data_IF_629534806377
#
_entry.id   IF_629534806377
#
_cell.length_a   1.000
_cell.length_b   1.000
_cell.length_c   1.000
_cell.angle_alpha   90.00
_cell.angle_beta   90.00
_cell.angle_gamma   90.00
#
_symmetry.space_group_name_H-M   'P 1'
#
loop_
_entity.id
_entity.type
_entity.pdbx_description
1 polymer ?
#
# COMPACT_ATOMS: atom_id res chain seq x y z
N UNK A 1 29.60 19.16 -24.69
CA UNK A 1 29.17 20.28 -25.05
C UNK A 1 28.25 20.91 -26.11
N UNK A 2 27.31 21.27 -25.98
CA UNK A 2 26.66 21.64 -27.06
C UNK A 2 26.23 22.74 -27.38
N UNK A 3 26.27 23.32 -28.46
CA UNK A 3 26.96 24.74 -28.93
C UNK A 3 25.76 25.83 -29.03
N UNK A 4 25.05 26.52 -28.56
CA UNK A 4 24.05 27.31 -28.99
C UNK A 4 24.16 28.52 -29.86
N UNK A 5 23.89 28.61 -30.75
CA UNK A 5 23.91 29.60 -31.64
C UNK A 5 23.15 29.71 -32.77
N UNK A 6 22.28 30.75 -32.93
CA UNK A 6 21.10 30.83 -33.81
C UNK A 6 20.81 32.72 -33.45
N UNK A 7 21.15 33.43 -33.75
CA UNK A 7 20.67 34.93 -33.37
C UNK A 7 19.79 35.31 -34.33
N UNK A 8 18.30 35.84 -33.45
CA UNK A 8 16.85 35.82 -34.26
C UNK A 8 16.67 37.67 -34.72
N UNK A 9 17.07 37.40 -36.49
CA UNK A 9 16.89 38.54 -37.28
C UNK A 9 15.82 39.32 -36.88
N UNK A 10 15.97 40.93 -36.85
CA UNK A 10 14.75 41.95 -36.35
C UNK A 10 14.15 42.25 -37.34
N UNK A 11 13.15 42.15 -38.42
CA UNK A 11 12.84 42.96 -38.89
C UNK A 11 11.37 43.01 -38.56
N UNK A 12 10.72 44.60 -38.18
CA UNK A 12 9.80 45.14 -37.91
C UNK A 12 8.80 45.96 -39.30
N UNK A 13 7.35 45.36 -39.07
CA UNK A 13 6.58 45.93 -39.88
C UNK A 13 5.35 46.42 -39.13
N UNK A 14 4.67 47.06 -39.42
CA UNK A 14 3.92 48.12 -38.62
C UNK A 14 2.44 47.45 -39.30
N UNK A 15 1.39 47.02 -37.68
CA UNK A 15 -0.13 46.27 -37.76
C UNK A 15 -0.65 46.95 -37.10
N UNK A 16 -1.47 48.29 -37.36
CA UNK A 16 -2.94 48.28 -36.89
C UNK A 16 -3.21 48.43 -35.75
N UNK A 17 -4.44 48.52 -34.89
CA UNK A 17 -5.38 48.75 -34.32
C UNK A 17 -6.16 47.35 -33.95
N UNK A 18 -6.30 47.33 -32.91
CA UNK A 18 -6.60 46.75 -31.76
C UNK A 18 -8.40 46.04 -32.73
N UNK A 19 -8.59 44.89 -32.49
CA UNK A 19 -9.93 43.83 -32.03
C UNK A 19 -9.56 42.29 -31.65
N UNK A 20 -10.58 42.47 -30.63
CA UNK A 20 -11.02 41.45 -29.83
C UNK A 20 -10.72 40.05 -30.01
N UNK A 21 -9.53 39.61 -29.21
CA UNK A 21 -9.24 38.08 -29.54
C UNK A 21 -10.44 37.19 -29.19
N UNK A 22 -10.87 36.49 -30.25
CA UNK A 22 -12.40 35.38 -29.84
C UNK A 22 -11.81 34.49 -29.50
N UNK A 23 -12.35 33.46 -28.68
CA UNK A 23 -12.05 32.48 -27.13
C UNK A 23 -11.98 31.51 -28.19
N UNK A 24 -11.10 30.15 -28.29
CA UNK A 24 -10.32 29.29 -28.89
C UNK A 24 -11.90 28.33 -29.47
N UNK A 25 -11.46 27.62 -30.37
CA UNK A 25 -13.10 27.01 -31.21
C UNK A 25 -12.31 25.50 -30.24
N UNK A 26 -12.36 25.38 -29.31
CA UNK A 26 -13.16 24.15 -28.62
C UNK A 26 -14.05 23.79 -27.73
N UNK A 27 -15.28 24.26 -28.33
CA UNK A 27 -16.26 24.55 -27.54
C UNK A 27 -17.40 23.27 -28.07
N UNK A 28 -16.83 21.82 -27.58
CA UNK A 28 -17.45 20.34 -27.52
C UNK A 28 -18.96 20.89 -27.17
N UNK A 29 -19.82 21.12 -27.87
CA UNK A 29 -20.89 21.01 -27.70
C UNK A 29 -21.32 19.38 -27.75
N UNK A 30 -21.65 19.26 -26.53
CA UNK A 30 -22.10 17.57 -26.43
C UNK A 30 -23.06 17.07 -25.82
N UNK A 31 -24.07 16.61 -26.26
CA UNK A 31 -25.74 16.17 -25.99
C UNK A 31 -26.20 16.27 -24.78
N UNK A 32 -27.11 16.33 -23.98
CA UNK A 32 -27.46 15.92 -22.17
C UNK A 32 -27.63 14.98 -22.22
N UNK A 33 -26.54 13.46 -21.70
CA UNK A 33 -27.43 12.41 -21.81
C UNK A 33 -28.23 12.62 -20.48
N UNK A 34 -29.21 12.17 -20.18
CA UNK A 34 -30.18 12.24 -19.81
C UNK A 34 -30.20 11.75 -18.12
N UNK A 35 -30.10 12.47 -16.83
CA UNK A 35 -30.49 12.75 -15.14
C UNK A 35 -31.44 11.78 -15.26
N UNK A 36 -30.23 9.97 -15.08
CA UNK A 36 -31.47 8.96 -14.26
C UNK A 36 -30.89 9.35 -12.22
N UNK A 37 -31.48 8.28 -11.76
CA UNK A 37 -31.26 8.96 -10.47
C UNK A 37 -29.67 8.70 -10.06
N UNK A 38 -29.06 9.54 -10.07
CA UNK A 38 -27.76 9.22 -9.60
C UNK A 38 -27.51 9.22 -7.49
N UNK A 39 -27.53 7.70 -7.12
CA UNK A 39 -27.67 7.33 -6.26
C UNK A 39 -25.69 7.11 -6.11
N UNK A 40 -25.17 6.92 -6.88
CA UNK A 40 -23.46 6.65 -6.60
C UNK A 40 -22.97 8.56 -6.30
N UNK A 41 -21.62 7.26 -5.66
CA UNK A 41 -20.78 8.89 -5.61
C UNK A 41 -19.97 9.71 -6.69
N UNK A 42 -19.43 10.93 -6.64
CA UNK A 42 -18.63 11.74 -7.80
C UNK A 42 -17.68 10.83 -8.01
N UNK A 43 -16.94 10.58 -9.39
CA UNK A 43 -15.65 9.33 -9.79
C UNK A 43 -14.34 10.40 -9.74
N UNK A 44 -15.33 12.00 -10.49
CA UNK A 44 -14.12 12.30 -11.36
C UNK A 44 -14.62 12.57 -12.52
N UNK A 45 -14.90 11.50 -13.26
CA UNK A 45 -15.32 11.80 -14.85
C UNK A 45 -16.60 12.21 -15.10
N UNK A 46 -17.23 13.23 -14.52
CA UNK A 46 -18.61 13.89 -14.22
C UNK A 46 -18.14 15.17 -15.44
N UNK A 47 -19.45 15.86 -16.43
CA UNK A 47 -18.77 16.58 -17.30
C UNK A 47 -18.84 18.24 -16.08
N UNK A 48 -17.90 18.89 -16.56
CA UNK A 48 -17.44 19.97 -15.92
C UNK A 48 -18.63 21.17 -16.22
N UNK A 49 -19.16 21.46 -15.00
CA UNK A 49 -20.26 22.76 -15.20
C UNK A 49 -19.46 24.44 -14.66
N UNK A 50 -19.62 25.02 -16.23
CA UNK A 50 -19.22 26.17 -15.92
C UNK A 50 -20.15 27.09 -14.95
N UNK A 51 -19.42 27.85 -14.08
CA UNK A 51 -19.62 28.42 -12.79
C UNK A 51 -20.48 28.17 -11.98
N UNK A 52 -20.11 26.67 -11.58
CA UNK A 52 -20.16 25.94 -10.45
C UNK A 52 -19.49 26.70 -9.51
N UNK A 53 -19.92 26.38 -8.10
CA UNK A 53 -19.56 26.61 -7.12
C UNK A 53 -18.38 26.14 -6.49
N UNK A 54 -17.57 27.16 -5.71
CA UNK A 54 -16.02 26.53 -5.01
C UNK A 54 -16.38 25.59 -3.76
N UNK A 55 -15.75 23.89 -3.93
CA UNK A 55 -15.96 23.40 -3.24
C UNK A 55 -15.64 24.12 -1.52
N UNK A 56 -16.35 23.59 -0.69
CA UNK A 56 -16.26 23.64 0.89
C UNK A 56 -16.07 22.07 1.80
N UNK A 57 -15.10 22.63 2.81
CA UNK A 57 -14.37 21.34 3.39
C UNK A 57 -15.45 19.81 3.81
N UNK A 58 -17.04 20.92 4.01
CA UNK A 58 -18.06 20.09 4.74
C UNK A 58 -18.51 19.20 2.81
N UNK A 59 -18.65 19.51 2.18
CA UNK A 59 -18.64 18.68 1.08
C UNK A 59 -17.88 17.35 0.75
N UNK A 60 -16.90 17.02 1.52
CA UNK A 60 -15.86 15.88 1.00
C UNK A 60 -16.64 14.79 1.77
N UNK A 61 -16.56 13.44 1.45
CA UNK A 61 -16.63 12.43 1.82
C UNK A 61 -15.98 11.46 2.01
N UNK A 62 -15.29 10.42 2.57
CA UNK A 62 -14.68 9.19 1.93
C UNK A 62 -15.00 8.57 1.04
N UNK A 63 -16.22 7.82 1.29
CA UNK A 63 -17.49 7.19 0.47
C UNK A 63 -18.56 8.36 0.19
N UNK A 64 -19.38 8.02 -1.06
CA UNK A 64 -20.34 8.50 -1.66
C UNK A 64 -20.45 10.43 -1.76
N UNK A 65 -19.33 11.01 -1.59
CA UNK A 65 -19.44 12.05 -1.96
C UNK A 65 -19.69 12.75 -3.45
N UNK A 66 -20.34 13.72 -3.24
CA UNK A 66 -20.85 14.65 -4.43
C UNK A 66 -20.11 16.01 -4.74
N UNK A 67 -18.73 16.45 -4.12
CA UNK A 67 -18.03 17.51 -4.40
C UNK A 67 -16.98 16.99 -5.56
N UNK A 68 -16.47 17.89 -6.42
CA UNK A 68 -15.69 17.69 -7.51
C UNK A 68 -14.26 17.07 -6.80
N UNK A 69 -13.73 15.77 -7.40
CA UNK A 69 -12.96 15.07 -6.67
C UNK A 69 -11.39 15.75 -7.69
N UNK A 70 -11.48 16.16 -8.13
CA UNK A 70 -10.67 16.72 -9.31
C UNK A 70 -9.70 18.03 -8.59
N UNK A 71 -10.54 18.48 -7.48
CA UNK A 71 -10.06 19.56 -6.53
C UNK A 71 -9.22 18.58 -5.44
N UNK A 72 -8.18 19.07 -5.32
CA UNK A 72 -7.16 18.57 -4.17
C UNK A 72 -7.64 19.33 -2.68
N UNK A 73 -7.77 20.61 -3.15
CA UNK A 73 -8.17 21.78 -1.64
C UNK A 73 -9.69 22.18 -1.57
N UNK A 74 -10.58 22.69 -0.62
CA UNK A 74 -10.05 22.66 0.63
C UNK A 74 -9.18 21.44 1.02
N UNK A 75 -8.31 20.66 2.18
CA UNK A 75 -8.19 19.78 2.92
C UNK A 75 -9.24 19.46 3.61
N UNK A 76 -9.61 18.25 4.15
CA UNK A 76 -10.74 17.57 5.04
C UNK A 76 -9.93 16.61 5.82
N UNK A 77 -9.38 15.77 5.33
CA UNK A 77 -8.95 14.45 5.70
C UNK A 77 -7.12 15.06 6.08
N UNK A 78 -7.12 16.11 6.69
CA UNK A 78 -5.62 16.40 7.27
C UNK A 78 -4.36 15.40 7.04
N UNK A 79 -4.98 13.97 8.03
CA UNK A 79 -4.34 12.98 8.29
C UNK A 79 -3.52 11.96 7.19
N UNK A 80 -4.75 11.85 5.98
CA UNK A 80 -4.31 11.68 4.79
C UNK A 80 -3.03 12.42 4.40
N UNK A 81 -3.21 13.54 3.72
CA UNK A 81 -2.27 14.42 3.77
C UNK A 81 -1.24 14.40 4.30
N UNK A 82 -0.97 14.22 5.40
CA UNK A 82 0.18 13.96 6.22
C UNK A 82 1.09 12.97 6.12
N UNK A 83 0.18 11.92 6.26
CA UNK A 83 0.63 10.58 5.70
C UNK A 83 1.15 10.28 4.26
N UNK A 84 0.67 11.32 3.21
CA UNK A 84 1.41 11.19 1.66
C UNK A 84 2.39 12.21 2.06
N UNK A 85 3.05 12.94 2.38
CA UNK A 85 4.32 13.95 3.14
C UNK A 85 5.19 12.50 3.62
N UNK A 86 4.79 12.40 4.41
CA UNK A 86 5.31 11.16 5.13
C UNK A 86 6.03 10.22 4.61
N UNK A 87 5.16 9.36 3.55
CA UNK A 87 6.10 8.31 2.63
C UNK A 87 6.16 9.22 1.41
N UNK A 88 6.79 9.89 0.85
CA UNK A 88 7.03 11.14 0.12
C UNK A 88 8.65 10.90 0.89
N UNK A 89 8.39 11.25 1.73
CA UNK A 89 10.08 11.76 2.74
C UNK A 89 10.51 10.09 3.22
N UNK A 90 10.06 8.73 2.77
CA UNK A 90 10.34 7.23 2.81
C UNK A 90 10.93 6.88 1.51
N UNK A 91 11.20 7.77 0.62
CA UNK A 91 11.68 7.15 -0.82
C UNK A 91 12.86 6.32 -0.72
N UNK A 92 12.65 5.44 -1.28
CA UNK A 92 14.15 4.37 -1.44
C UNK A 92 14.11 3.62 -2.86
N UNK A 93 15.00 3.34 -3.36
CA UNK A 93 15.36 2.38 -4.27
C UNK A 93 16.08 0.93 -3.94
N UNK A 94 15.60 -0.19 -4.65
CA UNK A 94 16.37 -1.66 -3.90
C UNK A 94 17.52 -1.52 -4.46
N UNK A 95 17.89 -0.99 -5.75
CA UNK A 95 19.31 -0.82 -6.32
C UNK A 95 20.38 0.04 -5.06
N UNK A 96 20.03 0.81 -4.50
CA UNK A 96 21.06 1.13 -3.65
C UNK A 96 21.53 0.54 -2.79
N UNK A 97 21.07 -1.26 -1.99
CA UNK A 97 21.25 -1.81 -1.14
C UNK A 97 22.19 -2.57 -1.74
N UNK A 98 23.14 -2.96 -1.58
CA UNK A 98 24.43 -3.62 -1.65
C UNK A 98 24.07 -5.36 -1.24
N UNK A 99 23.96 -6.19 -2.60
CA UNK A 99 23.67 -7.84 -2.43
C UNK A 99 25.11 -8.19 -2.34
N UNK A 100 26.74 -7.47 -2.11
CA UNK A 100 27.18 -8.52 -2.65
C UNK A 100 27.42 -9.68 -1.22
N UNK A 101 27.51 -9.24 -0.04
CA UNK A 101 27.31 -10.17 1.29
C UNK A 101 26.84 -11.09 0.92
N UNK A 102 25.27 -11.29 0.11
CA UNK A 102 24.13 -11.88 -0.04
C UNK A 102 24.47 -13.07 -0.60
N UNK A 103 24.62 -12.63 -1.75
CA UNK A 103 25.05 -13.32 -2.87
C UNK A 103 26.39 -14.31 -2.25
N UNK A 104 27.22 -13.92 -1.89
CA UNK A 104 28.49 -14.90 -0.99
C UNK A 104 27.39 -15.44 -0.11
N UNK A 105 27.24 -15.08 0.40
CA UNK A 105 26.32 -16.20 1.76
C UNK A 105 25.32 -17.00 0.90
N UNK A 106 24.84 -17.01 0.02
CA UNK A 106 23.54 -17.40 -0.57
C UNK A 106 24.72 -18.95 -1.30
N UNK A 107 25.65 -18.55 -2.08
CA UNK A 107 26.46 -19.46 -2.88
C UNK A 107 27.14 -20.03 -2.29
N UNK A 108 27.42 -19.58 -0.93
CA UNK A 108 28.08 -21.04 0.03
C UNK A 108 27.75 -22.06 0.14
N UNK A 109 27.74 -23.63 -0.11
CA UNK A 109 27.08 -24.61 0.49
C UNK A 109 26.70 -24.94 1.64
N UNK A 110 27.70 -24.22 2.55
CA UNK A 110 27.74 -24.78 3.80
C UNK A 110 27.17 -23.30 4.39
N UNK A 111 26.56 -22.03 3.55
CA UNK A 111 26.05 -20.94 3.90
C UNK A 111 25.02 -20.87 4.60
N UNK A 112 23.68 -21.66 4.42
CA UNK A 112 22.16 -21.87 5.02
C UNK A 112 22.17 -23.52 4.91
N UNK A 113 21.37 -23.86 5.92
CA UNK A 113 20.66 -25.22 6.04
C UNK A 113 19.46 -25.20 5.09
N UNK A 114 19.04 -26.08 4.66
CA UNK A 114 17.89 -26.74 3.72
C UNK A 114 16.83 -25.75 4.44
N UNK A 115 16.39 -25.97 5.57
CA UNK A 115 15.48 -25.29 6.41
C UNK A 115 15.65 -23.51 6.01
N UNK A 116 16.65 -23.21 6.74
CA UNK A 116 16.90 -21.76 6.30
C UNK A 116 16.61 -21.20 4.91
N UNK A 117 16.82 -22.50 3.85
CA UNK A 117 16.68 -22.12 2.63
C UNK A 117 15.16 -21.95 2.42
N UNK A 118 14.40 -23.41 2.96
CA UNK A 118 12.80 -23.13 2.69
C UNK A 118 12.32 -21.83 3.01
N UNK A 119 12.83 -21.42 4.21
CA UNK A 119 12.71 -20.28 5.03
C UNK A 119 12.26 -19.15 4.34
N UNK A 120 13.59 -18.67 3.55
CA UNK A 120 13.38 -17.29 2.72
C UNK A 120 12.90 -17.30 1.14
N UNK A 121 13.22 -18.36 0.92
CA UNK A 121 12.56 -19.06 -0.72
C UNK A 121 10.68 -18.68 -0.09
N UNK A 122 10.84 -19.55 0.88
CA UNK A 122 9.08 -19.21 1.07
C UNK A 122 8.33 -17.86 1.37
N UNK A 123 8.88 -17.09 2.08
CA UNK A 123 9.40 -15.69 2.64
C UNK A 123 8.83 -15.15 1.04
N UNK A 124 10.44 -14.87 0.28
CA UNK A 124 10.19 -14.14 -1.07
C UNK A 124 9.49 -14.84 -2.31
N UNK A 125 8.78 -16.37 -2.18
CA UNK A 125 7.64 -16.75 -3.02
C UNK A 125 6.40 -16.38 -2.48
N UNK A 126 5.46 -15.81 -1.64
CA UNK A 126 4.93 -15.14 -1.15
C UNK A 126 4.83 -13.60 -1.46
N UNK A 127 6.19 -12.90 -0.84
CA UNK A 127 5.67 -11.34 -1.07
C UNK A 127 5.86 -11.23 -2.17
N UNK A 128 6.74 -11.79 -3.58
CA UNK A 128 7.16 -11.34 -5.11
C UNK A 128 5.68 -11.07 -5.67
N UNK A 129 4.37 -11.81 -4.99
CA UNK A 129 3.38 -11.72 -5.73
C UNK A 129 2.07 -11.27 -5.38
N UNK A 130 2.25 -11.01 -3.59
CA UNK A 130 1.67 -10.42 -2.52
C UNK A 130 1.28 -9.15 -2.80
N UNK A 131 2.16 -8.41 -3.02
CA UNK A 131 2.71 -6.84 -3.13
C UNK A 131 1.75 -6.19 -4.34
N UNK A 132 1.87 -6.82 -5.57
CA UNK A 132 1.19 -7.22 -6.77
C UNK A 132 -0.71 -7.20 -6.67
N UNK A 133 -0.67 -8.04 -5.16
CA UNK A 133 -1.80 -8.18 -5.93
C UNK A 133 -2.78 -7.24 -4.60
N UNK A 134 -2.14 -6.40 -4.12
CA UNK A 134 -2.28 -5.10 -3.26
C UNK A 134 -2.25 -3.88 -3.99
N UNK A 135 -1.17 -3.76 -4.89
CA UNK A 135 -1.02 -2.64 -5.54
C UNK A 135 -2.76 -2.93 -6.94
N UNK A 136 -2.95 -4.10 -7.59
CA UNK A 136 -3.85 -4.15 -8.59
C UNK A 136 -5.22 -3.91 -7.55
N UNK A 137 -5.30 -4.23 -6.13
CA UNK A 137 -6.67 -3.97 -5.52
C UNK A 137 -6.58 -2.37 -5.42
N UNK A 138 -5.80 -1.95 -5.07
CA UNK A 138 -5.54 -0.49 -4.52
C UNK A 138 -6.15 0.29 -6.52
N UNK A 139 -5.39 -0.22 -7.10
CA UNK A 139 -6.01 0.56 -8.64
C UNK A 139 -7.22 0.17 -8.94
N UNK A 140 -7.03 -1.18 -9.16
CA UNK A 140 -8.78 -1.68 -9.94
C UNK A 140 -9.89 -1.71 -9.21
N UNK A 141 -10.00 -1.43 -7.89
CA UNK A 141 -10.91 -1.95 -7.07
C UNK A 141 -10.89 -0.44 -5.41
N UNK A 142 -10.63 -0.52 -5.12
CA UNK A 142 -10.16 0.33 -3.79
C UNK A 142 -10.45 2.25 -4.22
N UNK A 143 -9.33 2.56 -5.28
CA UNK A 143 -8.92 4.21 -6.02
C UNK A 143 -10.60 4.40 -6.29
N UNK A 144 -11.57 4.11 -6.77
CA UNK A 144 -12.64 4.14 -7.90
C UNK A 144 -13.39 4.86 -6.44
N UNK A 145 -13.72 3.86 -5.40
CA UNK A 145 -14.75 4.22 -4.47
C UNK A 145 -14.51 5.23 -3.18
N UNK A 146 -13.19 5.46 -3.17
CA UNK A 146 -12.29 6.27 -1.92
C UNK A 146 -12.62 7.60 -2.70
N UNK A 147 -14.21 8.13 -2.96
CA UNK A 147 -14.03 9.61 -3.76
C UNK A 147 -13.89 10.44 -2.42
N UNK A 148 -12.30 10.62 -2.90
CA UNK A 148 -11.81 11.95 -1.76
C UNK A 148 -10.63 12.45 -2.05
N UNK A 149 -10.26 13.28 -2.73
CA UNK A 149 -8.95 13.29 -3.19
C UNK A 149 -7.29 13.34 -2.54
N UNK A 150 -7.86 14.05 -1.31
CA UNK A 150 -6.38 13.69 -0.50
C UNK A 150 -6.16 11.99 -0.21
N UNK A 151 -7.25 11.61 0.19
CA UNK A 151 -6.82 9.75 0.80
C UNK A 151 -6.64 9.46 -1.02
N UNK A 152 -7.41 9.76 -2.25
CA UNK A 152 -6.47 9.39 -3.92
C UNK A 152 -5.54 9.31 -4.12
N UNK A 153 -4.65 10.73 -3.52
CA UNK A 153 -3.18 11.39 -3.41
C UNK A 153 -2.78 9.95 -2.54
N UNK A 154 -2.75 9.26 -1.67
CA UNK A 154 -1.99 8.86 -0.45
C UNK A 154 -2.37 7.36 -1.00
N UNK A 155 -2.94 6.97 -1.68
CA UNK A 155 -3.12 5.84 -2.61
C UNK A 155 -2.66 5.78 -4.03
N UNK A 156 -2.49 6.58 -4.33
CA UNK A 156 -1.26 7.31 -5.82
C UNK A 156 0.01 6.43 -4.90
N UNK A 157 0.46 7.65 -4.30
CA UNK A 157 1.95 7.04 -3.50
C UNK A 157 1.96 5.38 -2.98
N UNK A 158 1.18 4.91 -2.33
CA UNK A 158 0.78 3.85 -1.94
C UNK A 158 1.03 2.51 -2.89
N UNK A 159 0.54 3.14 -4.05
CA UNK A 159 0.75 1.79 -5.16
C UNK A 159 1.79 2.03 -5.73
N UNK A 160 2.34 2.97 -5.72
CA UNK A 160 3.77 2.87 -6.23
C UNK A 160 5.18 2.73 -5.14
N UNK A 161 4.51 2.48 -4.06
CA UNK A 161 5.47 2.00 -3.02
C UNK A 161 5.26 0.29 -3.29
N UNK A 162 4.04 -0.50 -3.17
CA UNK A 162 3.83 -1.48 -3.87
C UNK A 162 4.49 -2.54 -5.28
N UNK A 163 4.63 -1.11 -6.16
CA UNK A 163 5.74 -1.30 -7.03
C UNK A 163 7.07 -1.62 -6.61
N UNK A 164 7.58 -0.35 -5.98
CA UNK A 164 8.98 -0.53 -5.46
C UNK A 164 9.62 -1.82 -4.86
N UNK A 165 8.15 -2.29 -3.55
CA UNK A 165 8.44 -3.43 -3.33
C UNK A 165 8.46 -4.69 -4.02
N UNK A 166 7.38 -4.94 -5.10
CA UNK A 166 7.74 -5.91 -6.13
C UNK A 166 9.33 -5.78 -6.52
N UNK A 167 9.43 -4.93 -7.05
CA UNK A 167 10.63 -4.42 -7.91
C UNK A 167 11.91 -4.89 -6.37
N UNK A 168 11.83 -4.68 -5.63
CA UNK A 168 13.08 -5.25 -4.28
C UNK A 168 13.50 -6.68 -4.56
N UNK A 169 11.83 -7.37 -4.42
CA UNK A 169 11.64 -8.79 -3.97
C UNK A 169 12.11 -9.28 -5.73
N UNK A 170 11.88 -8.72 -6.40
CA UNK A 170 12.97 -9.55 -8.05
C UNK A 170 14.06 -8.69 -8.12
N UNK A 171 14.74 -7.86 -7.51
CA UNK A 171 15.95 -7.61 -7.04
C UNK A 171 16.69 -8.27 -6.49
N UNK A 172 16.13 -9.00 -5.45
CA UNK A 172 16.82 -9.96 -4.17
C UNK A 172 16.52 -11.03 -4.91
N UNK A 173 16.17 -11.81 -5.34
CA UNK A 173 15.48 -13.02 -5.97
C UNK A 173 16.71 -13.28 -7.55
N UNK A 174 16.76 -12.18 -8.47
CA UNK A 174 17.86 -11.96 -9.60
C UNK A 174 19.39 -12.35 -8.81
N UNK A 175 19.62 -11.24 -7.42
CA UNK A 175 20.46 -11.23 -6.97
C UNK A 175 21.38 -12.34 -6.13
N UNK A 176 20.47 -13.22 -6.04
CA UNK A 176 20.63 -14.49 -5.35
C UNK A 176 21.00 -15.85 -6.30
N UNK A 177 20.85 -15.36 -7.37
CA UNK A 177 20.61 -16.07 -8.51
C UNK A 177 19.31 -17.42 -8.56
N UNK A 178 18.15 -17.45 -7.72
CA UNK A 178 17.14 -17.98 -7.36
C UNK A 178 16.35 -18.30 -9.42
N UNK A 179 15.56 -19.23 -8.64
CA UNK A 179 14.95 -19.45 -10.28
C UNK A 179 13.36 -18.54 -9.92
N UNK A 180 13.58 -17.42 -10.50
CA UNK A 180 12.57 -16.60 -10.80
C UNK A 180 10.84 -16.77 -10.99
N UNK A 181 10.81 -17.82 -12.06
CA UNK A 181 9.68 -18.41 -12.63
C UNK A 181 9.15 -19.60 -11.19
N UNK A 182 10.33 -19.94 -10.55
CA UNK A 182 9.72 -21.00 -9.28
C UNK A 182 9.38 -19.60 -8.25
N UNK A 183 9.99 -19.28 -7.85
CA UNK A 183 9.76 -18.16 -7.12
C UNK A 183 8.12 -17.14 -7.34
N UNK A 184 8.35 -16.35 -8.20
CA UNK A 184 6.98 -15.87 -8.45
C UNK A 184 5.69 -16.66 -8.78
N UNK A 185 5.95 -17.82 -9.27
CA UNK A 185 4.84 -19.09 -9.44
C UNK A 185 4.35 -19.62 -7.96
N UNK A 186 5.13 -19.37 -6.98
CA UNK A 186 4.98 -20.06 -5.78
C UNK A 186 3.49 -20.12 -5.22
N UNK A 187 2.85 -18.98 -5.60
CA UNK A 187 1.52 -18.81 -5.07
C UNK A 187 -0.04 -20.02 -5.63
N UNK A 188 0.95 -20.47 -6.55
CA UNK A 188 0.00 -21.60 -7.53
C UNK A 188 0.45 -22.95 -6.97
N UNK A 189 1.25 -22.75 -6.56
CA UNK A 189 2.00 -24.04 -5.84
C UNK A 189 2.00 -24.85 -4.89
N UNK A 190 2.44 -23.85 -3.83
CA UNK A 190 2.76 -24.12 -2.43
C UNK A 190 0.74 -24.07 -1.72
N UNK A 191 0.27 -24.88 -1.04
CA UNK A 191 -0.79 -24.67 -0.78
C UNK A 191 -1.06 -23.75 0.07
N UNK A 192 0.15 -23.71 1.27
CA UNK A 192 -0.35 -22.54 2.42
C UNK A 192 -0.05 -20.94 1.92
N UNK A 193 0.45 -20.95 0.28
CA UNK A 193 1.03 -19.37 0.12
C UNK A 193 -0.58 -19.38 -0.94
N UNK A 194 -0.98 -20.72 -1.38
CA UNK A 194 -2.29 -20.36 -2.47
C UNK A 194 -3.42 -19.73 -1.83
N UNK A 195 -3.48 -20.62 -0.81
CA UNK A 195 -4.57 -20.37 0.60
C UNK A 195 -4.74 -18.99 0.69
N UNK A 196 -3.89 -18.08 0.66
CA UNK A 196 -3.48 -16.87 1.66
C UNK A 196 -4.19 -15.69 0.29
N UNK A 197 -4.01 -15.97 -0.93
CA UNK A 197 -4.14 -15.43 -2.14
C UNK A 197 -5.78 -15.64 -2.57
N UNK A 198 -5.91 -17.07 -2.50
CA UNK A 198 -7.42 -17.36 -2.69
C UNK A 198 -8.32 -16.96 -2.06
N UNK A 199 -7.87 -16.53 -0.94
CA UNK A 199 -8.92 -15.63 0.49
C UNK A 199 -9.32 -14.43 0.00
N UNK A 200 -8.06 -14.17 -0.38
CA UNK A 200 -8.14 -12.33 -0.45
C UNK A 200 -9.00 -12.13 -2.22
N UNK A 201 -8.83 -12.55 -3.03
CA UNK A 201 -8.78 -12.68 -4.87
C UNK A 201 -10.69 -11.96 -4.84
N UNK A 202 -11.40 -12.94 -3.90
CA UNK A 202 -13.18 -12.46 -3.92
C UNK A 202 -13.14 -11.59 -3.77
N UNK A 203 -12.63 -10.47 -2.67
CA UNK A 203 -12.78 -9.01 -2.18
C UNK A 203 -12.73 -7.96 -3.46
N UNK A 204 -11.94 -8.16 -4.03
CA UNK A 204 -10.99 -7.35 -5.35
C UNK A 204 -11.84 -7.53 -6.39
N UNK A 205 -12.34 -9.15 -6.92
CA UNK A 205 -13.28 -9.22 -7.74
C UNK A 205 -14.75 -8.69 -7.52
N UNK A 206 -14.70 -8.82 -6.29
CA UNK A 206 -15.82 -8.11 -6.43
C UNK A 206 -16.07 -6.43 -6.31
N UNK A 207 -15.26 -5.83 -5.72
CA UNK A 207 -15.25 -4.74 -6.15
C UNK A 207 -14.91 -3.80 -7.57
N UNK A 208 -14.02 -5.00 -7.82
CA UNK A 208 -13.73 -4.70 -9.69
C UNK A 208 -14.97 -4.86 -10.67
N UNK A 209 -16.03 -5.70 -10.50
CA UNK A 209 -17.15 -5.45 -10.98
C UNK A 209 -17.34 -4.05 -11.77
N UNK A 210 -17.50 -4.20 -12.99
CA UNK A 210 -17.27 -2.69 -13.58
C UNK A 210 -18.91 -2.07 -13.90
N UNK A 211 -19.70 -3.13 -12.87
CA UNK A 211 -21.56 -2.60 -12.51
C UNK A 211 -21.17 -2.53 -10.80
N UNK A 212 -20.42 -2.60 -10.60
CA UNK A 212 -20.48 -2.27 -8.65
C UNK A 212 -20.11 -0.82 -8.35
N UNK A 213 -20.46 -0.26 -8.02
CA UNK A 213 -20.69 1.01 -6.98
C UNK A 213 -21.33 1.18 -5.62
N UNK A 214 -20.65 1.92 -4.80
CA UNK A 214 -21.17 2.48 -3.42
C UNK A 214 -22.32 3.45 -3.53
N UNK A 215 -23.07 3.58 -2.68
CA UNK A 215 -24.32 4.21 -2.51
C UNK A 215 -25.63 3.38 -1.74
N UNK A 216 -25.27 2.01 -1.34
CA UNK A 216 -26.40 1.41 -0.30
C UNK A 216 -25.37 1.02 0.46
N UNK A 217 -26.27 0.74 1.82
CA UNK A 217 -24.95 0.19 3.15
C UNK A 217 -25.21 -1.44 2.74
N UNK A 218 -25.41 -2.36 1.54
CA UNK A 218 -24.90 -3.69 1.24
C UNK A 218 -23.85 -3.35 0.47
N UNK A 219 -23.67 -2.50 -0.73
CA UNK A 219 -22.58 -1.87 -1.62
C UNK A 219 -21.64 -1.28 -0.74
N UNK A 220 -21.65 -0.15 0.04
CA UNK A 220 -20.79 0.46 1.26
C UNK A 220 -19.88 -0.76 2.03
N UNK A 221 -20.77 -1.78 2.64
CA UNK A 221 -20.55 -3.12 3.34
C UNK A 221 -19.35 -3.74 2.60
N UNK A 222 -19.70 -3.67 1.24
CA UNK A 222 -18.54 -4.37 0.24
C UNK A 222 -17.31 -3.90 0.48
N UNK A 223 -17.21 -2.68 0.28
CA UNK A 223 -16.17 -1.53 0.00
C UNK A 223 -15.14 -2.01 1.50
N UNK A 224 -16.19 -2.14 2.83
CA UNK A 224 -15.28 -2.36 3.69
C UNK A 224 -14.95 -3.44 4.05
N UNK A 225 -15.71 -4.51 3.60
CA UNK A 225 -15.17 -5.77 3.63
C UNK A 225 -13.49 -6.17 2.87
N UNK A 226 -13.30 -5.48 1.92
CA UNK A 226 -12.54 -5.29 1.05
C UNK A 226 -11.34 -4.02 2.01
N UNK A 227 -11.55 -3.36 2.56
CA UNK A 227 -10.41 -2.34 3.23
C UNK A 227 -9.93 -3.55 4.27
N UNK A 228 -10.69 -4.03 4.70
CA UNK A 228 -10.75 -4.96 6.20
C UNK A 228 -9.81 -5.96 5.03
N UNK A 229 -9.87 -6.57 4.25
CA UNK A 229 -9.15 -7.69 3.57
C UNK A 229 -7.54 -7.48 3.27
N UNK A 230 -7.55 -6.23 2.96
CA UNK A 230 -6.27 -5.75 2.35
C UNK A 230 -5.83 -5.00 3.31
N UNK A 231 -5.68 -3.72 3.78
CA UNK A 231 -5.51 -3.16 4.87
C UNK A 231 -5.37 -4.09 6.57
N UNK A 232 -6.07 -3.97 7.05
CA UNK A 232 -6.23 -4.77 8.16
C UNK A 232 -5.70 -6.81 8.29
N UNK A 233 -6.15 -7.37 7.04
CA UNK A 233 -5.87 -8.91 7.02
C UNK A 233 -4.37 -8.93 6.22
N UNK A 234 -3.90 -8.67 4.80
CA UNK A 234 -3.63 -9.06 3.80
C UNK A 234 -1.84 -7.99 4.27
N UNK A 235 -2.17 -6.11 4.66
CA UNK A 235 -1.15 -5.86 5.07
C UNK A 235 -0.63 -6.01 6.67
N UNK A 236 -1.65 -6.17 6.74
CA UNK A 236 -1.74 -6.26 8.41
C UNK A 236 -1.38 -7.34 9.43
N UNK A 237 -1.73 -8.37 8.63
CA UNK A 237 -1.82 -9.95 9.29
C UNK A 237 -0.76 -11.01 8.13
N UNK A 238 -1.04 -10.95 7.20
CA UNK A 238 -0.17 -11.79 6.52
C UNK A 238 1.27 -11.45 5.94
N UNK A 239 1.14 -10.34 5.74
CA UNK A 239 2.88 -10.22 6.17
C UNK A 239 3.49 -10.63 7.16
N UNK A 240 3.04 -10.20 7.89
CA UNK A 240 4.31 -10.09 9.71
C UNK A 240 4.69 -11.53 9.94
N UNK A 241 4.19 -12.75 9.79
CA UNK A 241 5.38 -14.23 9.78
C UNK A 241 6.44 -13.72 8.77
N UNK A 242 6.60 -13.51 7.45
CA UNK A 242 7.36 -13.12 6.23
C UNK A 242 8.23 -12.14 6.84
N UNK A 243 7.70 -10.88 7.47
CA UNK A 243 8.48 -9.75 8.48
C UNK A 243 9.45 -10.86 9.10
N UNK A 244 9.05 -11.29 10.18
CA UNK A 244 9.73 -11.66 11.82
C UNK A 244 10.55 -12.72 10.89
N UNK A 245 10.52 -13.60 10.28
CA UNK A 245 11.43 -14.85 9.51
C UNK A 245 12.57 -13.75 8.52
N UNK A 246 12.01 -13.18 7.85
CA UNK A 246 13.58 -12.42 6.73
C UNK A 246 14.06 -11.98 8.64
N UNK A 247 13.63 -10.68 8.72
CA UNK A 247 14.38 -9.79 9.67
C UNK A 247 15.35 -10.55 10.77
N UNK A 248 14.65 -11.91 11.07
CA UNK A 248 14.99 -12.82 12.26
C UNK A 248 16.78 -13.16 11.64
N UNK A 249 16.67 -13.28 10.13
CA UNK A 249 18.13 -13.40 9.84
C UNK A 249 18.90 -12.30 9.97
N UNK A 250 18.71 -11.13 9.54
CA UNK A 250 19.12 -10.10 9.52
C UNK A 250 19.96 -9.67 10.99
N UNK A 251 19.46 -10.11 12.13
CA UNK A 251 19.18 -10.26 13.52
C UNK A 251 20.79 -11.00 13.70
N UNK A 252 20.88 -11.95 12.64
CA UNK A 252 22.12 -13.29 12.70
C UNK A 252 23.07 -12.43 12.14
N UNK A 253 22.90 -11.55 11.45
CA UNK A 253 23.95 -10.93 10.00
C UNK A 253 23.47 -11.84 8.98
N UNK A 254 22.84 -12.30 8.59
CA UNK A 254 22.58 -13.33 7.47
C UNK A 254 21.69 -12.15 6.18
N UNK A 255 21.92 -12.46 5.25
CA UNK A 255 21.47 -11.89 3.96
C UNK A 255 21.05 -10.28 4.43
N UNK A 256 22.18 -9.71 5.21
CA UNK A 256 22.00 -8.14 5.10
C UNK A 256 21.47 -7.16 4.15
N UNK A 257 21.94 -7.38 3.26
CA UNK A 257 21.21 -6.65 2.02
C UNK A 257 19.70 -6.68 1.82
N UNK A 258 19.41 -8.02 1.95
CA UNK A 258 17.92 -8.85 1.34
C UNK A 258 17.10 -8.01 2.96
N UNK A 259 17.77 -8.41 4.14
CA UNK A 259 17.29 -7.45 5.37
C UNK A 259 16.96 -5.97 6.06
N UNK A 260 17.83 -5.30 4.97
CA UNK A 260 17.72 -3.55 4.89
C UNK A 260 16.67 -3.74 4.17
N UNK A 261 16.20 -4.06 2.92
CA UNK A 261 15.18 -3.93 1.45
C UNK A 261 13.95 -4.12 2.35
N UNK A 262 13.60 -5.20 3.60
CA UNK A 262 12.64 -6.04 4.40
C UNK A 262 12.12 -4.96 5.52
N UNK A 263 13.37 -4.16 6.18
CA UNK A 263 13.21 -3.09 6.51
C UNK A 263 12.53 -1.68 6.17
N UNK A 264 12.68 -1.34 4.86
CA UNK A 264 12.25 0.03 4.00
C UNK A 264 10.90 -0.98 4.08
N UNK A 265 10.66 -1.91 3.48
CA UNK A 265 9.40 -2.15 2.97
C UNK A 265 8.35 -2.27 4.17
N UNK A 266 8.82 -2.93 5.45
CA UNK A 266 8.09 -3.12 6.83
C UNK A 266 7.53 -1.42 7.53
N UNK A 267 8.57 -0.56 7.24
CA UNK A 267 8.56 0.83 7.26
C UNK A 267 7.48 1.54 6.32
N UNK A 268 7.19 1.13 5.26
CA UNK A 268 6.44 1.58 4.18
C UNK A 268 4.96 0.85 4.69
N UNK A 269 4.88 -0.18 5.04
CA UNK A 269 3.72 -1.52 5.17
C UNK A 269 2.93 -0.65 6.55
N UNK A 270 3.67 -0.19 7.77
CA UNK A 270 3.59 0.11 8.77
C UNK A 270 2.44 1.64 8.52
N UNK A 271 2.65 2.19 7.75
CA UNK A 271 2.12 3.26 7.17
C UNK A 271 1.00 2.75 6.26
N UNK A 272 0.93 2.38 5.32
CA UNK A 272 0.11 1.55 4.36
C UNK A 272 -0.98 1.26 5.25
N UNK A 273 -0.93 0.12 6.38
CA UNK A 273 -1.52 -0.44 7.17
C UNK A 273 -2.49 0.76 8.28
N UNK A 274 -1.90 1.92 8.77
CA UNK A 274 -2.50 3.39 9.30
C UNK A 274 -3.07 4.06 8.65
N UNK A 275 -3.07 3.93 7.52
CA UNK A 275 -3.59 4.66 6.23
C UNK A 275 -4.63 4.39 6.62
N UNK A 276 -4.98 2.56 5.93
CA UNK A 276 -6.37 1.45 5.86
C UNK A 276 -7.04 1.59 7.11
N UNK A 277 -6.25 1.90 8.32
CA UNK A 277 -7.16 1.75 9.86
C UNK A 277 -7.91 3.02 9.84
N UNK A 278 -7.03 4.23 9.37
CA UNK A 278 -7.92 5.51 9.75
C UNK A 278 -9.11 5.24 8.81
N UNK A 279 -9.07 5.30 7.69
CA UNK A 279 -10.04 5.36 6.07
C UNK A 279 -11.02 4.04 6.54
N UNK A 280 -10.84 3.10 7.37
CA UNK A 280 -12.17 2.56 7.92
C UNK A 280 -12.96 2.88 8.72
N UNK A 281 -12.18 3.48 10.20
CA UNK A 281 -13.14 4.19 11.33
C UNK A 281 -13.07 5.90 10.66
N UNK A 282 -12.71 6.45 9.89
CA UNK A 282 -13.62 7.26 9.32
C UNK A 282 -14.63 7.18 8.12
N UNK A 283 -14.77 6.22 7.99
CA UNK A 283 -15.81 5.28 7.14
C UNK A 283 -17.05 5.30 8.19
N UNK A 284 -16.78 4.33 9.14
CA UNK A 284 -17.23 4.28 10.27
C UNK A 284 -18.09 5.42 11.08
N UNK A 285 -17.21 6.39 10.78
CA UNK A 285 -17.62 7.99 11.81
C UNK A 285 -18.66 8.11 11.39
N UNK A 286 -18.39 8.53 9.82
CA UNK A 286 -19.74 9.08 8.72
C UNK A 286 -20.69 8.16 8.78
N UNK A 287 -20.36 7.11 8.84
CA UNK A 287 -21.78 6.24 8.16
C UNK A 287 -21.85 5.24 9.16
N UNK A 288 -22.01 5.28 10.59
CA UNK A 288 -22.18 4.37 11.79
C UNK A 288 -23.05 3.47 11.09
N UNK A 289 -24.34 3.44 10.49
CA UNK A 289 -25.10 2.23 9.77
C UNK A 289 -25.05 0.96 9.71
N UNK A 290 -23.14 1.47 8.86
CA UNK A 290 -22.77 0.20 7.85
C UNK A 290 -21.94 -0.64 8.98
N UNK A 291 -21.35 -0.06 10.49
CA UNK A 291 -20.56 -1.03 11.57
C UNK A 291 -21.96 -0.97 12.37
N UNK A 292 -22.71 -2.20 12.36
CA UNK A 292 -23.57 -3.15 12.83
C UNK A 292 -23.15 -4.22 14.05
N UNK A 293 -23.50 -4.50 15.11
CA UNK A 293 -23.11 -5.86 15.38
C UNK A 293 -22.85 -6.80 14.19
N UNK A 294 -23.62 -7.31 13.47
CA UNK A 294 -23.44 -8.42 12.42
C UNK A 294 -22.13 -8.18 11.62
N UNK A 295 -21.58 -7.08 11.21
CA UNK A 295 -20.71 -6.60 10.27
C UNK A 295 -19.51 -6.55 11.01
N UNK A 296 -19.58 -6.07 12.79
CA UNK A 296 -18.39 -6.34 13.49
C UNK A 296 -18.01 -7.92 13.90
N UNK A 297 -18.92 -8.83 13.76
CA UNK A 297 -18.55 -10.50 14.15
C UNK A 297 -17.85 -10.91 12.66
N UNK A 298 -18.80 -10.89 11.50
CA UNK A 298 -17.82 -10.42 10.38
C UNK A 298 -16.53 -10.07 10.02
N UNK A 299 -15.82 -9.25 10.18
CA UNK A 299 -14.89 -8.11 10.50
C UNK A 299 -13.89 -9.15 11.64
N UNK A 300 -14.59 -9.68 12.45
CA UNK A 300 -14.27 -10.85 13.37
C UNK A 300 -13.47 -12.03 12.67
N UNK A 301 -14.51 -12.46 11.77
CA UNK A 301 -14.46 -14.44 11.65
C UNK A 301 -13.62 -13.44 10.52
N UNK A 302 -13.19 -12.17 9.45
CA UNK A 302 -12.38 -12.56 8.39
C UNK A 302 -11.02 -12.59 9.34
N UNK A 303 -10.77 -11.97 10.13
CA UNK A 303 -9.48 -11.64 10.68
C UNK A 303 -8.93 -13.08 11.97
N UNK A 304 -10.00 -13.89 12.08
CA UNK A 304 -9.89 -15.17 12.61
C UNK A 304 -9.49 -16.14 11.75
N UNK A 305 -9.73 -16.37 10.27
CA UNK A 305 -9.83 -17.23 9.44
C UNK A 305 -8.45 -16.67 8.94
N UNK A 306 -8.00 -15.31 8.44
CA UNK A 306 -6.57 -15.09 8.33
C UNK A 306 -5.73 -15.19 9.05
N UNK A 307 -6.06 -15.46 10.56
CA UNK A 307 -4.76 -15.43 11.21
C UNK A 307 -4.66 -17.08 11.75
N UNK A 308 -5.45 -18.32 11.15
CA UNK A 308 -5.41 -19.78 10.82
C UNK A 308 -4.68 -19.92 9.73
N UNK A 309 -4.83 -18.94 8.78
CA UNK A 309 -4.73 -19.40 7.24
C UNK A 309 -2.49 -19.04 7.45
N UNK A 310 -2.32 -17.76 8.20
CA UNK A 310 -1.36 -17.20 8.70
C UNK A 310 -0.28 -18.78 9.45
N UNK A 311 -1.37 -18.64 10.46
CA UNK A 311 -0.28 -20.03 11.36
C UNK A 311 -0.04 -21.10 10.18
N UNK A 312 -0.87 -21.76 9.84
CA UNK A 312 -0.83 -22.50 8.94
C UNK A 312 0.27 -22.30 7.72
N UNK A 313 0.48 -21.09 7.38
CA UNK A 313 1.96 -21.17 6.59
C UNK A 313 3.07 -21.03 7.86
N UNK A 314 3.16 -20.67 8.70
CA UNK A 314 4.20 -20.68 9.28
C UNK A 314 4.44 -21.88 9.74
N UNK A 315 3.59 -23.21 9.51
CA UNK A 315 4.17 -24.07 10.48
C UNK A 315 4.50 -24.97 8.86
N UNK A 316 4.16 -25.02 7.39
CA UNK A 316 4.35 -25.02 6.39
C UNK A 316 5.99 -24.97 6.30
N UNK A 317 5.86 -23.29 6.58
CA UNK A 317 7.77 -22.86 6.15
C UNK A 317 8.31 -23.39 7.25
N UNK A 318 8.08 -23.80 8.22
CA UNK A 318 9.18 -24.20 9.48
C UNK A 318 8.70 -25.61 10.15
N UNK A 319 8.70 -26.40 9.27
CA UNK A 319 8.39 -27.93 10.13
C UNK A 319 9.28 -28.46 11.06
N UNK A 320 10.48 -28.03 10.84
CA UNK A 320 11.07 -28.33 11.71
C UNK A 320 11.84 -27.16 13.12
N UNK A 321 11.58 -26.02 12.22
CA UNK A 321 12.16 -24.45 13.02
C UNK A 321 13.85 -24.63 12.55
N UNK A 322 14.30 -23.21 13.03
CA UNK A 322 15.62 -22.93 12.73
C UNK A 322 15.87 -22.29 13.76
N UNK A 323 17.37 -21.51 14.04
CA UNK A 323 17.58 -21.28 15.18
C UNK A 323 17.11 -20.02 15.59
N UNK A 324 16.37 -19.85 16.50
CA UNK A 324 15.58 -18.56 16.94
C UNK A 324 13.93 -18.64 16.74
N UNK A 325 14.13 -19.42 15.72
CA UNK A 325 12.46 -19.15 15.33
C UNK A 325 11.94 -20.70 15.10
N UNK A 326 10.45 -20.93 15.31
CA UNK A 326 9.90 -22.49 15.20
C UNK A 326 8.36 -21.75 15.51
N UNK A 327 7.79 -22.58 14.12
CA UNK A 327 5.93 -22.72 14.45
C UNK A 327 5.48 -22.15 15.72
N UNK A 328 5.66 -22.84 16.54
CA UNK A 328 4.73 -22.71 17.64
C UNK A 328 5.02 -21.04 18.11
N UNK A 329 5.89 -20.50 18.14
CA UNK A 329 6.08 -19.04 18.42
C UNK A 329 5.41 -18.06 17.42
N UNK A 330 4.60 -18.38 16.25
CA UNK A 330 3.82 -18.05 15.40
C UNK A 330 2.50 -17.90 15.95
N UNK A 331 1.96 -19.23 16.50
CA UNK A 331 0.71 -18.98 16.70
C UNK A 331 0.74 -17.82 18.01
N UNK A 332 1.43 -17.87 18.98
CA UNK A 332 1.57 -16.72 19.87
C UNK A 332 1.10 -15.29 19.40
N UNK A 333 2.23 -15.00 18.43
CA UNK A 333 2.53 -13.97 17.82
C UNK A 333 1.09 -13.71 16.74
N UNK A 334 0.82 -14.48 16.08
CA UNK A 334 -0.18 -13.90 15.60
C UNK A 334 -1.59 -13.78 16.08
N UNK A 335 -2.00 -14.72 17.28
CA UNK A 335 -2.90 -13.80 18.14
C UNK A 335 -2.84 -12.38 18.67
N UNK A 336 -1.53 -12.64 18.47
CA UNK A 336 -1.04 -11.03 19.83
C UNK A 336 -1.59 -10.10 18.11
N UNK A 337 -1.00 -9.76 17.17
CA UNK A 337 -1.25 -9.49 16.37
C UNK A 337 -2.37 -9.45 15.62
N UNK A 338 -3.16 -10.14 15.51
CA UNK A 338 -4.80 -10.02 15.41
C UNK A 338 -5.46 -9.74 16.49
N UNK A 339 -5.20 -9.49 17.23
CA UNK A 339 -5.70 -8.94 18.93
C UNK A 339 -5.64 -7.32 18.62
N UNK A 340 -4.49 -6.64 18.58
CA UNK A 340 -4.39 -5.52 18.01
C UNK A 340 -5.15 -4.76 16.81
N UNK A 341 -4.98 -5.58 15.78
CA UNK A 341 -6.05 -5.57 14.70
C UNK A 341 -7.44 -5.41 15.12
N UNK A 342 -7.67 -6.03 15.67
CA UNK A 342 -9.02 -6.00 16.82
C UNK A 342 -9.33 -4.71 16.90
N UNK A 343 -8.63 -4.41 18.04
CA UNK A 343 -8.54 -3.00 18.33
C UNK A 343 -8.39 -1.77 17.75
N UNK A 344 -7.88 -1.80 16.91
CA UNK A 344 -7.49 -0.30 15.88
C UNK A 344 -8.50 -0.38 15.32
N UNK A 345 -9.35 -1.44 14.49
CA UNK A 345 -10.94 -1.04 14.06
C UNK A 345 -12.21 -1.44 15.27
N UNK A 346 -11.96 -1.16 16.49
CA UNK A 346 -12.83 -1.20 17.07
C UNK A 346 -13.75 -2.47 17.57
N UNK A 347 -13.21 -4.09 17.10
CA UNK A 347 -13.50 -5.23 16.95
C UNK A 347 -13.05 -5.61 18.36
N UNK A 348 -13.94 -6.08 19.07
CA UNK A 348 -13.65 -7.23 20.15
C UNK A 348 -12.50 -8.35 19.80
N UNK A 349 -11.69 -8.97 21.01
CA UNK A 349 -10.41 -9.35 20.94
C UNK A 349 -11.05 -11.00 20.67
N UNK A 350 -10.08 -11.27 20.08
CA UNK A 350 -10.00 -12.68 19.03
C UNK A 350 -9.98 -14.08 20.53
N UNK A 351 -8.29 -13.42 20.90
CA UNK A 351 -7.48 -14.56 21.39
C UNK A 351 -6.90 -13.88 23.01
N UNK A 352 -7.76 -13.81 23.97
CA UNK A 352 -7.62 -13.50 25.30
C UNK A 352 -6.35 -13.87 26.22
N UNK A 353 -5.17 -12.96 25.89
CA UNK A 353 -3.80 -13.49 26.87
C UNK A 353 -2.81 -13.51 25.91
N UNK A 354 -3.07 -13.35 24.74
CA UNK A 354 -1.75 -13.43 23.54
C UNK A 354 -0.96 -12.51 23.77
N UNK A 355 0.23 -12.68 24.51
CA UNK A 355 1.75 -12.04 24.16
C UNK A 355 2.28 -11.44 23.02
N UNK A 356 3.65 -11.05 22.85
CA UNK A 356 4.32 -10.55 22.26
C UNK A 356 5.50 -11.81 22.08
N UNK A 357 5.61 -12.74 21.61
CA UNK A 357 7.32 -13.39 21.59
C UNK A 357 8.18 -12.61 20.78
N UNK A 358 8.36 -11.99 20.10
CA UNK A 358 9.02 -11.12 18.91
C UNK A 358 9.32 -9.68 19.74
N UNK A 359 9.25 -9.21 20.97
CA UNK A 359 9.56 -7.57 21.44
C UNK A 359 10.49 -6.59 20.74
N UNK A 360 11.67 -7.42 19.81
CA UNK A 360 12.21 -6.99 18.81
C UNK A 360 11.52 -6.45 17.69
N UNK A 361 10.33 -6.66 17.20
CA UNK A 361 9.72 -6.38 16.49
C UNK A 361 8.98 -4.92 16.59
N UNK A 362 8.67 -4.92 17.82
CA UNK A 362 8.25 -3.43 17.98
C UNK A 362 9.36 -2.29 17.87
N UNK A 363 10.62 -2.99 18.51
CA UNK A 363 11.77 -1.75 18.25
C UNK A 363 12.36 -1.49 17.14
N UNK A 364 12.34 -2.64 16.14
CA UNK A 364 12.50 -1.90 14.68
C UNK A 364 11.56 -1.31 14.27
N UNK A 365 10.54 -1.13 14.67
CA UNK A 365 9.30 -0.74 14.09
C UNK A 365 9.53 0.80 14.92
N UNK A 366 10.06 0.91 15.55
CA UNK A 366 10.24 2.47 16.77
C UNK A 366 11.65 2.92 16.49
N UNK A 367 12.63 2.53 16.51
CA UNK A 367 14.14 2.96 15.81
C UNK A 367 14.20 3.70 14.88
N UNK A 368 13.49 3.28 13.91
CA UNK A 368 12.95 4.32 12.65
C UNK A 368 12.26 5.68 12.70
N UNK A 369 11.96 5.71 14.22
CA UNK A 369 11.17 7.38 14.22
C UNK A 369 12.42 8.15 14.67
N UNK A 370 13.55 7.30 15.19
CA UNK A 370 15.02 8.55 15.86
C UNK A 370 16.12 8.21 14.92
N UNK A 371 16.05 7.42 13.74
CA UNK A 371 16.92 7.94 12.52
C UNK A 371 16.44 8.80 11.45
N UNK A 372 16.78 10.09 12.41
CA UNK A 372 16.65 11.46 11.06
C UNK A 372 17.81 10.99 10.47
N UNK A 373 17.95 10.69 9.29
CA UNK A 373 18.65 10.05 8.35
C UNK A 373 20.35 11.17 7.83
N UNK A 374 20.87 11.83 8.82
CA UNK A 374 21.98 12.73 8.89
C UNK A 374 22.96 11.75 9.44
N UNK A 375 22.96 10.44 9.28
CA UNK A 375 24.33 9.83 9.43
C UNK A 375 24.72 8.52 8.22
N UNK A 376 24.18 8.63 7.95
CA UNK A 376 24.14 7.91 6.19
C UNK A 376 24.76 8.64 4.97
N UNK A 377 25.92 8.60 4.88
CA UNK A 377 26.83 9.58 3.43
C UNK A 377 25.29 9.95 2.48
N UNK A 378 24.70 11.15 2.48
CA UNK A 378 24.28 11.81 1.71
C UNK A 378 24.48 11.87 -0.04
N UNK A 379 24.01 11.00 -0.76
CA UNK A 379 24.60 11.40 -2.22
C UNK A 379 23.41 11.70 -2.71
N UNK A 380 23.53 13.30 -2.54
CA UNK A 380 22.23 14.60 -3.02
C UNK A 380 22.42 14.18 -4.89
N UNK A 381 20.77 14.10 -4.65
CA UNK A 381 20.29 15.01 -6.23
C UNK A 381 19.08 15.71 -5.33
N UNK A 382 19.40 16.47 -4.55
CA UNK A 382 18.17 17.62 -4.83
C UNK A 382 18.59 18.40 -5.33
N UNK A 383 17.28 18.50 -6.72
CA UNK A 383 17.42 19.56 -7.85
C UNK A 383 17.20 21.09 -7.05
N UNK A 384 18.08 21.89 -7.38
CA UNK A 384 17.49 23.00 -7.00
C UNK A 384 17.39 24.04 -7.63
N UNK A 385 16.27 24.90 -7.10
CA UNK A 385 15.60 25.68 -6.88
C UNK A 385 14.73 26.85 -6.14
N UNK A 386 15.35 26.73 -4.84
CA UNK A 386 15.27 28.00 -4.51
C UNK A 386 15.53 30.15 -4.47
N UNK A 387 15.79 29.92 -6.11
CA UNK A 387 15.68 31.72 -6.06
C UNK A 387 14.60 32.42 -5.07
N UNK A 388 15.18 33.01 -4.17
CA UNK A 388 14.58 34.17 -3.48
C UNK A 388 14.78 35.35 -4.53
N UNK A 389 13.91 35.98 -4.71
CA UNK A 389 14.50 37.22 -5.70
C UNK A 389 13.48 38.07 -4.36
N UNK A 390 14.68 39.77 -3.87
CA UNK A 390 13.90 40.55 -3.14
C UNK A 390 12.89 41.34 -3.82
#
# INVERSE_FOLDING_TARGET
MLTWDDTPSTTVEPTSTAGARKPHPAVVERAVHGSGPAIAGATGLEDLEMGARRIHVDDKRIINCRADLNQLVPFKYKWAWEKYLAACNNHWMPQEIAMTTDIAQWQDPKGFTEDERIIIKRALGFFSTADSLVANNLVLAVYRHLTNPECRQYLLRQAFEEAIHTHAYQYIIESLGMDEAEVFNMYREIPSIHDKAAWSLPYTQSLADPNFHTGTPEADRRLLRDLVAFYVVFEGIFFYVGFVQLLSFGRRNRLPGATEQIQYIMRDEAMHMNFGIDVINQIKLENPHLWTADFQEEARTMIHEATQLEIRYAHDTMPRGVLGLNAAMFNEYMAFIANRRCAQIGVKEIYPGASNPFPWMSEVLDLKKEKNFFEARVTEYQTGGALSWD
#
